data_IF_594957837182
#
_entry.id   IF_594957837182
#
_cell.length_a   1.000
_cell.length_b   1.000
_cell.length_c   1.000
_cell.angle_alpha   90.00
_cell.angle_beta   90.00
_cell.angle_gamma   90.00
#
_symmetry.space_group_name_H-M   'P 1'
#
loop_
_entity.id
_entity.type
_entity.pdbx_description
1 polymer ?
#
# COMPACT_ATOMS: atom_id res chain seq x y z
N UNK A 1 2.08 6.39 -1.05
CA UNK A 1 2.79 5.19 -1.02
C UNK A 1 3.08 5.00 0.56
N UNK A 2 3.07 4.15 1.13
CA UNK A 2 3.70 3.46 2.14
C UNK A 2 5.18 2.95 2.27
N UNK A 3 5.89 2.98 3.30
CA UNK A 3 7.59 2.94 3.05
C UNK A 3 7.94 2.59 4.47
N UNK A 4 7.93 1.15 5.33
CA UNK A 4 8.41 1.18 6.54
C UNK A 4 10.17 0.18 6.60
N UNK A 5 10.91 0.78 7.34
CA UNK A 5 11.73 -0.26 7.87
C UNK A 5 11.72 -1.20 8.45
N UNK A 6 12.21 -2.70 8.75
CA UNK A 6 12.52 -3.52 9.51
C UNK A 6 13.55 -4.39 9.65
N UNK A 7 13.88 -5.07 10.90
CA UNK A 7 15.49 -5.57 11.18
C UNK A 7 15.53 -6.75 11.13
N UNK A 8 14.33 -7.54 9.90
CA UNK A 8 14.84 -8.58 9.34
C UNK A 8 13.33 -9.35 8.25
N UNK A 9 13.31 -10.00 7.23
CA UNK A 9 12.74 -10.12 6.20
C UNK A 9 11.47 -11.13 7.17
N UNK A 10 12.19 -11.60 7.97
CA UNK A 10 10.71 -12.70 8.73
C UNK A 10 9.89 -11.45 9.69
N UNK A 11 10.05 -9.90 9.88
CA UNK A 11 9.75 -9.06 11.13
C UNK A 11 8.99 -8.37 9.47
N UNK A 12 8.96 -7.88 8.41
CA UNK A 12 8.14 -7.86 7.35
C UNK A 12 6.86 -7.91 7.33
N UNK A 13 6.19 -6.39 7.63
CA UNK A 13 4.52 -6.80 7.77
C UNK A 13 4.45 -6.73 6.62
N UNK A 14 4.02 -7.75 5.94
CA UNK A 14 2.74 -7.70 5.01
C UNK A 14 1.31 -7.03 5.05
N UNK A 15 0.58 -7.71 5.80
CA UNK A 15 -0.26 -7.21 6.44
C UNK A 15 -0.98 -5.64 6.62
N UNK A 16 -0.90 -4.94 5.64
CA UNK A 16 -1.33 -3.64 5.30
C UNK A 16 -3.03 -3.62 5.66
N UNK A 17 -3.21 -2.86 6.88
CA UNK A 17 -4.55 -2.09 7.12
C UNK A 17 -4.75 -0.97 6.98
N UNK A 18 -4.54 -0.57 5.74
CA UNK A 18 -4.86 1.62 5.22
C UNK A 18 -6.05 1.87 5.72
N UNK A 19 -6.01 2.91 6.60
CA UNK A 19 -7.05 3.71 7.18
C UNK A 19 -7.58 4.69 5.71
N UNK A 20 -8.40 4.72 4.33
CA UNK A 20 -8.64 5.79 3.65
C UNK A 20 -9.81 6.99 4.30
N UNK A 21 -9.28 7.66 3.36
CA UNK A 21 -10.19 9.29 3.36
C UNK A 21 -11.31 9.37 3.25
N UNK A 22 -12.11 10.46 2.76
CA UNK A 22 -13.45 10.68 2.13
C UNK A 22 -13.08 10.48 0.01
N UNK A 23 -11.94 10.70 -0.27
CA UNK A 23 -12.05 10.47 -1.62
C UNK A 23 -10.91 9.02 -2.10
N UNK A 24 -11.25 8.06 -0.65
CA UNK A 24 -10.46 6.52 -0.92
C UNK A 24 -8.97 6.83 -0.76
N UNK A 25 -8.23 8.07 -0.58
CA UNK A 25 -7.18 7.68 -0.51
C UNK A 25 -6.07 6.95 0.85
N UNK A 26 -5.18 6.91 0.78
CA UNK A 26 -4.90 6.13 2.45
C UNK A 26 -4.25 6.86 3.19
N UNK A 27 -4.55 7.31 4.40
CA UNK A 27 -4.09 8.17 5.14
C UNK A 27 -2.86 8.05 6.57
N UNK A 28 -3.05 6.53 6.49
CA UNK A 28 -2.12 5.87 7.57
C UNK A 28 -0.27 5.67 6.70
N UNK A 29 -0.28 6.08 5.79
CA UNK A 29 1.34 6.05 5.51
C UNK A 29 2.33 6.62 6.27
N UNK A 30 3.44 5.98 6.05
CA UNK A 30 5.09 6.21 6.60
C UNK A 30 5.63 6.28 5.10
N UNK A 31 6.43 7.12 5.27
CA UNK A 31 8.05 7.09 4.35
C UNK A 31 9.43 6.73 4.97
N UNK A 32 9.84 5.96 5.01
CA UNK A 32 11.04 5.40 5.86
C UNK A 32 11.69 4.63 4.82
N UNK A 33 12.80 4.90 4.22
CA UNK A 33 13.84 4.25 3.31
C UNK A 33 14.74 3.16 4.17
N UNK A 34 15.03 3.32 5.36
CA UNK A 34 15.58 2.44 6.20
C UNK A 34 17.36 3.01 5.50
N UNK A 35 18.43 1.93 6.82
CA UNK A 35 19.13 2.75 6.24
C UNK A 35 20.38 1.62 5.45
N UNK A 36 21.63 1.75 5.23
CA UNK A 36 22.54 0.55 4.91
C UNK A 36 22.16 -0.33 5.10
N UNK A 37 22.14 -1.41 4.20
CA UNK A 37 21.40 -3.07 4.93
C UNK A 37 20.24 -3.48 5.35
N UNK A 38 19.80 -1.95 5.15
CA UNK A 38 18.23 -2.25 6.01
C UNK A 38 17.23 -3.02 5.28
N UNK A 39 16.04 -3.56 5.72
CA UNK A 39 15.15 -3.92 4.99
C UNK A 39 13.79 -3.42 4.77
N UNK A 40 13.54 -2.78 3.85
CA UNK A 40 12.25 -2.02 3.81
C UNK A 40 11.05 -2.80 2.94
N UNK A 41 9.63 -2.94 3.33
CA UNK A 41 8.82 -3.12 2.82
C UNK A 41 8.32 -1.46 2.09
N UNK A 42 7.76 -1.58 0.48
CA UNK A 42 7.17 -0.38 -0.08
C UNK A 42 5.92 -1.15 -0.46
N UNK A 43 4.95 -0.49 -0.45
CA UNK A 43 3.65 -0.56 -0.86
C UNK A 43 2.93 0.83 -1.34
N UNK A 44 2.26 0.32 -2.65
CA UNK A 44 1.54 0.96 -3.52
C UNK A 44 0.15 0.82 -3.34
N UNK A 45 -0.50 1.94 -3.04
CA UNK A 45 -2.16 1.61 -3.02
C UNK A 45 -2.68 2.50 -4.30
N UNK A 46 -3.47 2.10 -4.97
CA UNK A 46 -3.78 2.68 -6.75
C UNK A 46 -5.50 2.36 -6.28
N UNK A 47 -6.24 3.34 -6.47
CA UNK A 47 -7.44 3.14 -6.28
C UNK A 47 -7.56 3.57 -7.86
N UNK A 48 -8.57 2.06 -8.25
CA UNK A 48 -9.03 2.50 -10.08
C UNK A 48 -10.69 2.68 -9.57
N UNK A 49 -10.68 3.88 -9.96
CA UNK A 49 -12.41 3.79 -10.99
C UNK A 49 -12.91 3.89 -11.18
N UNK A 50 -14.00 2.81 -11.74
CA UNK A 50 -14.67 2.38 -13.00
C UNK A 50 -15.61 3.58 -13.70
N UNK A 51 -15.25 3.87 -14.93
CA UNK A 51 -16.36 5.27 -15.08
C UNK A 51 -17.29 4.62 -15.57
N UNK A 52 -17.51 3.23 -15.95
CA UNK A 52 -19.16 2.89 -16.65
C UNK A 52 -20.14 2.75 -14.97
N UNK A 53 -21.06 3.63 -15.28
CA UNK A 53 -21.80 3.26 -14.06
C UNK A 53 -22.45 1.79 -13.42
N UNK A 54 -22.30 1.51 -12.28
CA UNK A 54 -22.65 0.60 -11.94
C UNK A 54 -21.85 -0.73 -11.98
N UNK A 55 -20.98 -0.82 -12.46
CA UNK A 55 -19.45 -1.48 -12.43
C UNK A 55 -19.28 -1.49 -11.29
N UNK A 56 -19.14 -0.67 -10.12
CA UNK A 56 -18.30 -0.64 -8.81
C UNK A 56 -19.44 -1.62 -8.07
N UNK A 57 -20.53 -1.58 -8.10
CA UNK A 57 -21.53 -1.81 -7.24
C UNK A 57 -21.29 -4.03 -7.06
N UNK A 58 -21.14 -4.23 -8.43
CA UNK A 58 -20.36 -5.73 -8.72
C UNK A 58 -18.79 -6.51 -8.41
N UNK A 59 -18.16 -5.13 -9.16
CA UNK A 59 -16.77 -5.27 -8.65
C UNK A 59 -15.74 -4.43 -7.95
N UNK A 60 -16.49 -3.29 -7.47
CA UNK A 60 -16.15 -3.14 -5.97
C UNK A 60 -16.06 -3.59 -4.51
N UNK A 61 -15.28 -2.87 -3.64
CA UNK A 61 -15.28 -2.98 -2.78
C UNK A 61 -16.13 -2.28 -2.03
N UNK A 62 -17.53 -2.01 -2.72
CA UNK A 62 -18.60 -0.59 -2.08
C UNK A 62 -18.83 0.57 -1.92
N UNK A 63 -17.73 1.46 -1.62
CA UNK A 63 -17.60 2.64 -1.87
C UNK A 63 -16.76 3.55 -2.69
N UNK A 64 -17.75 4.15 -3.28
CA UNK A 64 -17.07 4.84 -4.06
C UNK A 64 -17.45 4.82 -5.70
N UNK A 65 -17.38 3.32 -6.56
CA UNK A 65 -17.49 3.04 -7.77
C UNK A 65 -16.01 2.35 -8.06
N UNK A 66 -15.11 2.08 -7.27
CA UNK A 66 -13.68 1.72 -7.29
C UNK A 66 -13.12 0.32 -6.40
N UNK A 67 -12.41 0.00 -7.35
CA UNK A 67 -11.53 -0.78 -6.41
C UNK A 67 -9.90 -0.63 -6.09
N UNK A 68 -9.52 -0.81 -4.70
CA UNK A 68 -7.94 -0.79 -4.47
C UNK A 68 -7.51 -1.70 -4.59
N UNK A 69 -6.22 -1.41 -5.36
CA UNK A 69 -5.32 -2.45 -5.67
C UNK A 69 -4.32 -2.10 -4.81
N UNK A 70 -3.63 -2.91 -3.92
CA UNK A 70 -1.98 -3.06 -3.31
C UNK A 70 -1.19 -3.58 -3.74
N UNK A 71 -0.03 -2.84 -4.53
CA UNK A 71 1.39 -3.45 -4.92
C UNK A 71 2.10 -3.83 -3.57
N UNK A 72 3.11 -4.74 -2.98
CA UNK A 72 3.81 -5.13 -1.93
C UNK A 72 4.98 -5.44 -2.26
N UNK A 73 6.25 -4.93 -1.82
CA UNK A 73 7.55 -5.28 -2.34
C UNK A 73 7.95 -5.12 -1.19
N UNK A 74 9.54 -6.39 -0.62
CA UNK A 74 10.50 -5.92 0.50
C UNK A 74 11.35 -6.25 -0.30
N UNK A 75 11.85 -5.20 -0.09
CA UNK A 75 13.92 -5.15 -0.52
C UNK A 75 14.56 -5.11 0.46
N UNK A 76 16.08 -4.92 0.64
CA UNK A 76 16.92 -4.75 1.45
C UNK A 76 17.87 -3.93 0.46
N UNK A 77 18.65 -2.59 1.41
CA UNK A 77 19.51 -1.68 1.12
C UNK A 77 20.86 -2.68 0.84
N UNK A 78 21.24 -2.09 -0.03
CA UNK A 78 23.00 -2.35 -0.42
C UNK A 78 23.88 -1.91 1.01
N UNK A 79 24.96 -3.12 1.35
CA UNK A 79 25.81 -2.55 2.72
C UNK A 79 26.76 -1.13 2.73
N UNK A 80 26.89 -0.79 1.44
CA UNK A 80 27.62 0.03 0.82
C UNK A 80 27.49 1.14 -0.11
#
# INVERSE_FOLDING_TARGET
>A
YDVRSYNSFAAANTAWTPAFDIHGNPTNNCFDTGGSGGIVTIRVAYNYSFITPGLGYFLGSGVNNGVAFVYTVIIQNEPF
#
